data_IF_416614568919
#
_entry.id   IF_416614568919
#
_cell.length_a   1.000
_cell.length_b   1.000
_cell.length_c   1.000
_cell.angle_alpha   90.00
_cell.angle_beta   90.00
_cell.angle_gamma   90.00
#
_symmetry.space_group_name_H-M   'P 1'
#
loop_
_entity.id
_entity.type
_entity.pdbx_description
1 polymer ?
#
# COMPACT_ATOMS: atom_id res chain seq x y z
N UNK A 1 12.00 2.54 12.21
CA UNK A 1 12.79 1.58 12.02
C UNK A 1 12.19 1.30 10.16
N UNK A 2 13.14 0.80 9.54
CA UNK A 2 12.90 0.73 8.58
C UNK A 2 12.40 -1.00 8.56
N UNK A 3 11.72 -1.48 7.39
CA UNK A 3 10.57 -2.74 7.11
C UNK A 3 11.33 -2.44 5.62
N UNK A 4 11.54 -4.28 5.40
CA UNK A 4 12.12 -4.72 4.31
C UNK A 4 10.91 -5.45 3.57
N UNK A 5 10.93 -5.59 2.22
CA UNK A 5 10.21 -5.81 1.33
C UNK A 5 10.61 -6.61 -0.22
N UNK A 6 9.27 -6.81 -0.80
CA UNK A 6 9.25 -6.57 -1.96
C UNK A 6 8.75 -6.01 -2.91
N UNK A 7 8.99 -6.12 -4.47
CA UNK A 7 8.34 -6.12 -4.92
C UNK A 7 8.30 -6.54 -6.42
N UNK A 8 7.61 -7.46 -6.78
CA UNK A 8 6.52 -8.36 -7.90
C UNK A 8 5.54 -8.97 -8.87
N UNK A 9 5.72 -8.91 -9.75
CA UNK A 9 4.83 -8.81 -11.01
C UNK A 9 3.74 -9.92 -10.80
N UNK A 10 4.65 -10.85 -10.06
CA UNK A 10 4.19 -12.20 -10.29
C UNK A 10 2.60 -12.66 -9.13
N UNK A 11 1.78 -13.29 -9.48
CA UNK A 11 0.66 -13.25 -8.47
C UNK A 11 0.99 -14.24 -7.51
N UNK A 12 1.02 -14.34 -5.95
CA UNK A 12 1.10 -15.14 -5.26
C UNK A 12 -0.20 -15.95 -4.69
N UNK A 13 1.14 -16.89 -4.67
CA UNK A 13 -0.08 -18.02 -3.82
C UNK A 13 0.36 -18.29 -2.54
N UNK A 14 0.09 -18.98 -1.89
CA UNK A 14 0.88 -19.54 -0.33
C UNK A 14 1.75 -20.07 -0.23
N UNK A 15 2.18 -20.78 -1.43
CA UNK A 15 3.83 -21.45 -1.63
C UNK A 15 4.62 -20.35 -2.10
N UNK A 16 4.02 -19.34 -2.87
CA UNK A 16 5.35 -18.22 -2.91
C UNK A 16 5.72 -17.22 -2.04
N UNK A 17 4.33 -17.26 -0.96
CA UNK A 17 4.06 -16.07 0.50
C UNK A 17 5.30 -16.96 1.06
N UNK A 18 5.53 -18.34 1.47
CA UNK A 18 6.22 -19.20 2.41
C UNK A 18 7.43 -18.81 1.67
N UNK A 19 7.76 -18.60 0.24
CA UNK A 19 9.33 -17.86 0.13
C UNK A 19 10.02 -17.02 0.63
N UNK A 20 8.33 -16.11 0.18
CA UNK A 20 8.91 -14.97 0.65
C UNK A 20 9.04 -14.77 2.02
N UNK A 21 8.64 -15.05 2.85
CA UNK A 21 9.17 -15.54 4.22
C UNK A 21 10.03 -16.27 5.10
N UNK A 22 10.07 -17.17 4.20
CA UNK A 22 11.66 -17.88 4.33
C UNK A 22 13.16 -16.95 4.48
N UNK A 23 13.04 -16.26 3.28
CA UNK A 23 13.82 -15.37 2.92
C UNK A 23 14.77 -14.89 4.03
N UNK A 24 15.74 -15.82 4.52
CA UNK A 24 16.15 -15.21 5.84
C UNK A 24 17.78 -14.31 5.65
N UNK A 25 17.86 -14.83 3.81
CA UNK A 25 19.14 -13.69 3.93
C UNK A 25 19.02 -11.89 3.65
N UNK A 26 17.44 -11.63 3.13
CA UNK A 26 17.02 -10.50 3.27
C UNK A 26 16.74 -10.21 4.51
N UNK A 27 15.30 -10.88 5.18
CA UNK A 27 15.18 -10.14 6.90
C UNK A 27 15.08 -11.41 7.72
N UNK A 28 14.69 -11.10 9.02
CA UNK A 28 14.59 -12.25 9.78
C UNK A 28 13.16 -12.65 9.72
N UNK A 29 13.17 -14.04 10.49
CA UNK A 29 11.93 -14.95 10.32
C UNK A 29 11.45 -13.88 11.72
N UNK A 30 10.23 -13.91 10.87
CA UNK A 30 8.65 -13.55 11.95
C UNK A 30 8.75 -11.39 11.48
N UNK A 31 10.04 -10.84 11.09
CA UNK A 31 9.80 -9.74 11.12
C UNK A 31 8.70 -9.72 10.09
N UNK A 32 8.28 -8.24 10.24
CA UNK A 32 7.08 -7.87 9.72
C UNK A 32 7.79 -7.61 8.23
N UNK A 33 7.41 -7.61 7.00
CA UNK A 33 7.36 -7.34 5.52
C UNK A 33 6.66 -7.02 5.05
N UNK A 34 6.40 -6.49 4.35
CA UNK A 34 6.34 -5.67 2.54
C UNK A 34 5.81 -6.35 1.28
N UNK A 35 4.60 -6.45 0.34
CA UNK A 35 4.78 -6.30 -0.77
C UNK A 35 4.41 -5.38 -2.03
N UNK A 36 5.49 -4.87 -2.63
CA UNK A 36 4.49 -3.96 -4.07
C UNK A 36 3.77 -4.86 -4.87
N UNK A 37 2.52 -4.39 -5.13
CA UNK A 37 1.50 -4.98 -6.35
C UNK A 37 1.01 -4.54 -6.99
N UNK A 38 0.71 -4.89 -7.93
CA UNK A 38 0.05 -3.54 -9.40
C UNK A 38 -1.34 -3.60 -9.25
N UNK A 39 -2.12 -2.95 -8.75
CA UNK A 39 -3.45 -2.30 -9.23
C UNK A 39 -4.22 -1.97 -10.22
N UNK A 40 -3.30 -2.66 -11.50
CA UNK A 40 -3.89 -1.74 -12.52
C UNK A 40 -4.77 -2.38 -13.08
N UNK A 41 -5.67 -1.14 -14.12
CA UNK A 41 -6.67 -1.69 -14.77
C UNK A 41 -6.65 -2.91 -15.90
N UNK A 42 -5.54 -2.92 -16.60
CA UNK A 42 -5.28 -3.88 -17.26
C UNK A 42 -4.44 -4.97 -16.81
N UNK A 43 -4.27 -6.11 -17.44
CA UNK A 43 -3.20 -7.19 -16.56
C UNK A 43 -3.01 -7.54 -17.60
N UNK A 44 -1.75 -6.97 -18.36
CA UNK A 44 -0.34 -7.64 -19.30
C UNK A 44 0.37 -8.25 -18.40
N UNK A 45 0.35 -10.16 -18.61
CA UNK A 45 1.37 -11.05 -18.43
C UNK A 45 0.62 -11.45 -16.75
N UNK A 46 -0.33 -11.22 -16.62
CA UNK A 46 -0.92 -11.49 -14.91
C UNK A 46 0.20 -10.28 -13.95
N UNK A 47 0.31 -9.66 -14.12
CA UNK A 47 0.86 -8.94 -13.16
C UNK A 47 -0.13 -8.28 -12.22
N UNK A 48 -1.03 -8.07 -12.16
CA UNK A 48 -2.10 -7.41 -11.49
C UNK A 48 -2.46 -8.39 -10.45
N UNK A 49 -2.86 -8.06 -9.25
CA UNK A 49 -3.73 -8.51 -7.96
C UNK A 49 -4.34 -9.28 -8.62
N UNK A 50 -4.74 -10.72 -8.09
CA UNK A 50 -5.63 -11.46 -8.63
C UNK A 50 -6.54 -11.52 -7.26
N UNK A 51 -7.94 -11.91 -7.95
CA UNK A 51 -8.83 -12.19 -6.95
C UNK A 51 -8.38 -13.29 -5.71
N UNK A 52 -8.80 -12.86 -4.42
CA UNK A 52 -8.34 -13.48 -3.28
C UNK A 52 -6.54 -13.51 -3.11
N UNK A 53 -6.28 -12.56 -3.30
CA UNK A 53 -4.48 -12.30 -3.28
C UNK A 53 -4.61 -11.40 -2.24
N UNK A 54 -5.45 -10.59 -2.05
CA UNK A 54 -4.72 -9.49 -0.96
C UNK A 54 -5.56 -10.52 0.49
N UNK A 55 -6.47 -10.96 0.57
CA UNK A 55 -6.94 -11.68 1.27
C UNK A 55 -5.58 -12.79 1.67
N UNK A 56 -5.04 -13.20 0.88
CA UNK A 56 -4.36 -14.11 1.31
C UNK A 56 -3.17 -13.39 1.97
N UNK A 57 -2.57 -12.75 1.16
CA UNK A 57 -1.37 -11.59 1.78
C UNK A 57 -1.77 -11.47 2.84
N UNK A 58 -3.01 -10.50 3.54
CA UNK A 58 -3.14 -9.96 4.52
C UNK A 58 -3.17 -11.16 5.34
N UNK A 59 -3.90 -12.57 5.51
CA UNK A 59 -3.89 -13.30 6.21
C UNK A 59 -3.01 -14.08 7.06
N UNK A 60 -1.61 -13.40 6.29
CA UNK A 60 -0.14 -13.87 6.36
C UNK A 60 0.73 -12.88 6.92
N UNK A 61 0.16 -11.62 7.36
CA UNK A 61 0.57 -10.73 8.17
C UNK A 61 1.63 -9.83 7.09
N UNK A 62 1.57 -9.83 5.84
CA UNK A 62 1.99 -9.06 5.18
C UNK A 62 1.39 -7.62 4.57
N UNK A 63 2.15 -6.70 4.55
CA UNK A 63 1.37 -5.78 4.16
C UNK A 63 1.49 -5.46 2.39
N UNK A 64 1.12 -4.66 1.89
CA UNK A 64 0.81 -4.66 0.14
C UNK A 64 0.88 -2.68 -0.04
N UNK A 65 1.57 -2.83 -0.87
CA UNK A 65 1.89 -1.48 -1.63
C UNK A 65 1.16 -1.47 -2.73
N UNK A 66 0.38 -0.71 -2.76
CA UNK A 66 -0.29 -0.60 -3.68
C UNK A 66 0.38 0.06 -5.17
N UNK A 67 0.72 -0.21 -6.23
CA UNK A 67 1.65 0.08 -7.86
C UNK A 67 0.68 0.20 -8.40
N UNK A 68 0.24 1.44 -9.09
CA UNK A 68 -0.40 1.77 -10.74
C UNK A 68 0.77 1.85 -11.75
N UNK A 69 0.20 0.50 -12.64
CA UNK A 69 1.10 0.78 -13.86
C UNK A 69 0.16 0.20 -14.78
N UNK A 70 0.12 0.97 -16.11
CA UNK A 70 -0.82 0.52 -17.10
C UNK A 70 -0.16 -0.06 -18.27
N UNK A 71 0.79 1.48 -18.57
CA UNK A 71 1.41 1.12 -20.49
C UNK A 71 2.77 2.13 -19.68
N UNK A 72 3.32 2.18 -18.93
CA UNK A 72 3.94 3.64 -18.53
C UNK A 72 5.66 3.31 -19.22
N UNK A 73 5.74 2.94 -20.34
CA UNK A 73 6.92 2.14 -20.93
C UNK A 73 6.82 3.01 -22.28
N UNK A 74 6.71 4.33 -22.52
CA UNK A 74 6.76 5.03 -23.66
C UNK A 74 6.62 6.55 -23.27
N UNK A 75 7.48 7.22 -23.25
CA UNK A 75 6.97 8.98 -22.90
C UNK A 75 5.84 9.64 -23.62
N UNK A 76 5.38 8.94 -24.40
CA UNK A 76 3.72 9.50 -25.16
C UNK A 76 2.77 9.12 -24.80
N UNK A 77 2.67 8.30 -23.57
CA UNK A 77 1.45 7.67 -22.42
C UNK A 77 1.38 9.00 -21.93
N UNK A 78 2.80 9.92 -20.96
CA UNK A 78 2.27 10.34 -19.77
C UNK A 78 1.72 12.00 -20.35
N UNK A 79 0.58 12.08 -20.72
CA UNK A 79 -0.06 12.85 -21.41
C UNK A 79 -1.25 13.44 -19.92
N UNK A 80 -1.59 14.69 -19.66
CA UNK A 80 -3.04 15.40 -18.89
C UNK A 80 -4.31 14.03 -19.33
N UNK A 81 -4.61 13.92 -20.01
CA UNK A 81 -5.86 13.41 -20.23
C UNK A 81 -5.37 11.68 -19.96
N UNK A 82 -4.57 10.97 -20.13
CA UNK A 82 -4.25 9.83 -19.69
C UNK A 82 -3.88 9.87 -18.34
N UNK A 83 -3.37 10.66 -17.91
CA UNK A 83 -3.57 11.13 -16.02
C UNK A 83 -4.44 11.28 -15.10
N UNK A 84 -5.56 11.41 -15.85
CA UNK A 84 -6.97 12.04 -15.63
C UNK A 84 -7.85 10.53 -15.56
N UNK A 85 -7.66 9.81 -16.39
CA UNK A 85 -7.90 8.81 -16.53
C UNK A 85 -6.91 7.56 -15.42
N UNK A 86 -5.67 7.84 -15.55
CA UNK A 86 -4.93 6.66 -14.81
C UNK A 86 -5.27 7.19 -13.18
N UNK A 87 -5.30 8.24 -12.55
CA UNK A 87 -6.13 8.81 -11.60
C UNK A 87 -7.19 7.87 -11.04
N UNK A 88 -8.51 8.39 -11.96
CA UNK A 88 -10.29 7.60 -11.54
C UNK A 88 -9.78 5.87 -11.40
N UNK A 89 -8.77 5.37 -12.24
CA UNK A 89 -8.88 4.11 -12.23
C UNK A 89 -8.07 3.35 -11.33
N UNK A 90 -7.10 4.24 -10.87
CA UNK A 90 -6.50 3.87 -9.73
C UNK A 90 -7.11 3.87 -8.46
N UNK A 91 -7.78 4.93 -8.42
CA UNK A 91 -8.94 4.99 -7.12
C UNK A 91 -9.74 3.79 -7.15
N UNK A 92 -10.33 3.64 -8.27
CA UNK A 92 -11.76 2.55 -8.41
C UNK A 92 -10.95 1.55 -7.80
N UNK A 93 -9.90 0.86 -8.67
CA UNK A 93 -8.98 -0.26 -8.40
C UNK A 93 -8.45 -0.78 -6.85
N UNK A 94 -8.17 0.41 -6.21
CA UNK A 94 -7.55 0.50 -5.27
C UNK A 94 -9.09 -0.01 -3.91
N UNK A 95 -10.32 0.90 -4.41
CA UNK A 95 -11.58 0.45 -3.78
C UNK A 95 -12.07 -0.39 -3.56
N UNK A 96 -12.01 -1.56 -5.31
CA UNK A 96 -12.11 -2.54 -5.07
C UNK A 96 -11.22 -3.46 -4.35
N UNK A 97 -9.96 -3.19 -4.07
CA UNK A 97 -9.08 -4.17 -3.49
C UNK A 97 -9.46 -3.88 -2.17
N UNK A 98 -10.78 -2.91 -1.32
CA UNK A 98 -10.66 -2.83 -0.24
C UNK A 98 -9.49 -2.07 0.51
N UNK A 99 -8.28 -1.29 0.05
CA UNK A 99 -7.59 -0.81 0.33
C UNK A 99 -7.79 0.73 1.66
N UNK A 100 -7.52 0.57 2.62
CA UNK A 100 -7.62 1.32 3.20
C UNK A 100 -8.23 3.06 3.04
N UNK A 101 -9.00 3.90 3.73
CA UNK A 101 -8.80 4.85 3.08
C UNK A 101 -7.50 5.97 3.40
N UNK A 102 -7.47 6.93 2.60
CA UNK A 102 -6.30 7.64 2.61
C UNK A 102 -4.80 7.12 2.58
N UNK A 103 -4.72 6.29 2.10
CA UNK A 103 -3.52 5.57 1.89
C UNK A 103 -2.90 5.57 0.64
N UNK A 104 -1.55 5.83 0.67
CA UNK A 104 -1.30 6.03 -0.97
C UNK A 104 -1.55 4.99 -1.78
N UNK A 105 -1.56 5.45 -3.46
CA UNK A 105 -1.05 4.60 -4.51
C UNK A 105 0.22 5.21 -5.12
N UNK A 106 0.78 4.54 -5.23
CA UNK A 106 2.30 4.81 -5.87
C UNK A 106 2.28 4.70 -7.84
N UNK A 107 1.86 5.92 -8.36
CA UNK A 107 2.23 5.71 -9.60
C UNK A 107 3.39 5.60 -10.61
N UNK A 108 3.28 4.92 -11.52
CA UNK A 108 4.84 4.10 -12.01
C UNK A 108 5.24 4.79 -13.50
N UNK A 109 6.68 5.26 -13.17
CA UNK A 109 7.20 5.28 -14.42
C UNK A 109 8.68 4.38 -14.47
N UNK A 110 8.39 3.85 -16.00
CA UNK A 110 9.08 2.62 -16.49
C UNK A 110 9.63 2.99 -17.33
N UNK A 111 9.95 3.75 -18.05
CA UNK A 111 10.52 4.61 -19.86
C UNK A 111 11.99 4.17 -19.59
N UNK A 112 12.30 2.92 -20.36
CA UNK A 112 13.83 2.61 -20.91
C UNK A 112 14.44 3.65 -21.58
N UNK A 113 15.73 3.76 -21.93
CA UNK A 113 16.26 4.60 -22.55
C UNK A 113 16.33 6.22 -22.71
N UNK A 114 15.59 6.77 -21.12
CA UNK A 114 15.43 7.90 -21.70
C UNK A 114 16.16 9.19 -20.06
N UNK A 115 16.56 10.11 -20.60
CA UNK A 115 17.35 10.93 -19.71
C UNK A 115 16.96 11.57 -18.98
N UNK A 116 16.78 11.34 -17.99
CA UNK A 116 16.22 11.67 -16.42
C UNK A 116 16.98 12.96 -15.53
N UNK A 117 17.74 13.22 -16.31
CA UNK A 117 18.15 14.27 -16.06
C UNK A 117 17.84 15.79 -17.16
N UNK A 118 17.30 15.62 -17.81
CA UNK A 118 16.68 16.74 -19.13
C UNK A 118 15.54 16.66 -18.28
N UNK A 119 15.67 18.26 -18.35
CA UNK A 119 15.08 19.20 -18.12
C UNK A 119 13.46 19.00 -18.55
N UNK A 120 13.53 18.91 -20.06
CA UNK A 120 12.59 18.84 -20.70
C UNK A 120 11.74 17.56 -20.35
N UNK A 121 12.41 16.51 -20.33
CA UNK A 121 11.74 15.22 -20.03
C UNK A 121 11.29 14.86 -18.38
N UNK A 122 11.85 16.04 -17.11
CA UNK A 122 11.03 15.93 -16.61
C UNK A 122 9.60 16.97 -15.97
N UNK A 123 9.40 17.42 -17.08
CA UNK A 123 8.70 18.52 -16.85
C UNK A 123 7.36 17.82 -17.63
N UNK A 124 7.49 16.75 -18.69
CA UNK A 124 6.49 15.86 -19.06
C UNK A 124 5.69 15.16 -17.71
N UNK A 125 6.43 14.76 -17.02
CA UNK A 125 6.28 13.95 -15.83
C UNK A 125 5.50 14.97 -14.46
N UNK A 126 6.20 16.20 -14.91
CA UNK A 126 5.50 16.92 -13.77
C UNK A 126 3.85 17.34 -14.11
N UNK A 127 3.85 17.41 -15.26
CA UNK A 127 2.60 17.92 -15.69
C UNK A 127 1.62 16.49 -15.52
N UNK A 128 2.17 15.41 -16.10
CA UNK A 128 1.27 14.42 -15.41
C UNK A 128 1.18 13.99 -13.86
N UNK A 129 2.00 14.05 -13.31
CA UNK A 129 1.40 14.30 -11.77
C UNK A 129 1.09 15.02 -11.21
N UNK A 130 1.13 16.14 -11.92
CA UNK A 130 0.38 17.21 -10.93
C UNK A 130 -1.07 17.07 -11.14
N UNK A 131 -1.66 16.27 -12.63
CA UNK A 131 -2.96 16.16 -13.57
C UNK A 131 -3.69 14.70 -12.13
N UNK A 132 -2.84 13.96 -12.44
CA UNK A 132 -3.11 12.76 -11.04
C UNK A 132 -3.56 13.32 -9.57
N UNK A 133 -2.48 13.96 -9.53
CA UNK A 133 -2.68 15.24 -7.55
C UNK A 133 -4.17 15.65 -7.77
N UNK A 134 -4.34 16.42 -8.78
CA UNK A 134 -5.78 17.76 -9.14
C UNK A 134 -6.89 16.21 -9.12
N UNK A 135 -6.88 15.37 -10.10
CA UNK A 135 -7.60 14.45 -9.78
C UNK A 135 -8.85 13.35 -8.58
N UNK A 136 -7.20 13.42 -8.00
CA UNK A 136 -7.90 12.96 -6.96
C UNK A 136 -8.33 13.63 -5.76
N UNK A 137 -7.92 14.96 -5.72
CA UNK A 137 -8.30 15.76 -4.98
C UNK A 137 -10.43 15.67 -5.12
N UNK A 138 -10.96 15.21 -6.35
CA UNK A 138 -11.85 15.44 -6.36
C UNK A 138 -12.64 13.96 -5.60
N UNK A 139 -13.40 14.39 -4.58
CA UNK A 139 -14.35 13.44 -4.04
C UNK A 139 -15.05 12.18 -5.08
N UNK A 140 -15.30 13.30 -6.12
CA UNK A 140 -16.58 12.36 -7.49
C UNK A 140 -15.49 11.38 -7.57
N UNK A 141 -14.34 11.53 -7.74
CA UNK A 141 -13.33 10.56 -8.24
C UNK A 141 -12.76 9.61 -7.19
N UNK A 142 -12.44 9.87 -6.37
CA UNK A 142 -11.49 9.69 -5.25
C UNK A 142 -12.60 9.58 -4.10
N UNK A 143 -13.58 9.11 -3.57
CA UNK A 143 -13.99 8.90 -2.67
C UNK A 143 -13.51 8.68 -1.36
N UNK A 144 -12.40 7.59 -1.43
CA UNK A 144 -11.63 7.09 -0.34
C UNK A 144 -10.24 7.83 0.33
N UNK A 145 -10.51 9.26 -0.45
CA UNK A 145 -9.00 10.31 0.11
C UNK A 145 -7.69 9.53 -0.75
N UNK A 146 -7.21 8.24 -1.42
CA UNK A 146 -6.51 8.05 -1.49
C UNK A 146 -5.41 8.66 -1.95
N UNK A 147 -3.89 9.32 -1.33
CA UNK A 147 -2.66 9.63 -1.77
C UNK A 147 -1.81 9.29 -3.54
N UNK A 148 -1.47 10.59 -3.63
CA UNK A 148 -0.83 10.32 -4.84
C UNK A 148 0.78 10.02 -4.33
N UNK A 149 1.41 8.69 -4.85
CA UNK A 149 3.06 8.68 -4.58
C UNK A 149 3.14 8.87 -5.72
N UNK A 150 4.63 8.08 -5.99
CA UNK A 150 5.82 7.99 -6.99
C UNK A 150 6.45 7.08 -7.00
N UNK A 151 6.44 6.24 -8.09
CA UNK A 151 7.33 5.05 -8.49
C UNK A 151 8.08 5.32 -9.86
N UNK A 152 9.46 5.63 -9.32
CA UNK A 152 10.20 5.96 -10.93
C UNK A 152 11.26 5.67 -10.13
N UNK A 153 12.46 6.17 -11.65
CA UNK A 153 14.19 5.82 -11.88
C UNK A 153 14.46 7.21 -10.83
N UNK A 154 15.34 7.06 -9.78
CA UNK A 154 15.80 8.35 -9.02
C UNK A 154 16.17 9.17 -9.27
N UNK A 155 16.72 9.44 -10.62
CA UNK A 155 16.98 10.66 -11.07
C UNK A 155 15.13 11.90 -11.28
N UNK A 156 14.35 10.43 -11.38
CA UNK A 156 13.07 11.67 -11.89
C UNK A 156 12.34 11.83 -10.79
N UNK A 157 12.62 10.76 -9.24
CA UNK A 157 12.01 10.77 -7.82
C UNK A 157 12.81 12.04 -7.52
N UNK A 158 13.97 12.50 -7.57
CA UNK A 158 15.18 13.67 -7.17
C UNK A 158 14.70 14.91 -7.77
N UNK A 159 14.14 14.94 -8.48
CA UNK A 159 13.86 15.77 -9.18
C UNK A 159 12.41 16.52 -8.87
N UNK A 160 11.49 15.44 -8.65
CA UNK A 160 9.96 15.61 -8.20
C UNK A 160 10.04 15.49 -6.83
N UNK A 161 11.06 15.71 -5.93
CA UNK A 161 10.28 15.21 -4.17
C UNK A 161 9.66 15.91 -3.81
N UNK A 162 10.95 17.80 -3.70
CA UNK A 162 9.81 18.52 -2.94
C UNK A 162 8.06 18.66 -3.18
N UNK A 163 7.77 17.91 -4.44
CA UNK A 163 6.36 18.20 -4.76
C UNK A 163 5.74 17.07 -4.03
N UNK A 164 6.01 16.27 -4.18
CA UNK A 164 5.64 15.21 -3.79
C UNK A 164 6.36 14.05 -2.46
N UNK A 165 5.84 13.96 -1.20
CA UNK A 165 6.18 13.76 0.13
C UNK A 165 7.02 12.64 -0.12
N UNK A 166 5.58 11.69 -0.63
CA UNK A 166 5.61 10.20 -0.81
C UNK A 166 6.00 9.54 -1.90
N UNK A 167 7.35 9.11 -2.16
CA UNK A 167 8.32 9.00 -2.92
C UNK A 167 8.52 7.21 -3.02
N UNK A 168 8.47 6.48 -3.91
CA UNK A 168 8.86 5.15 -3.92
C UNK A 168 10.02 5.37 -5.04
N UNK A 169 11.37 4.94 -4.87
CA UNK A 169 12.53 5.05 -5.70
C UNK A 169 12.36 3.33 -6.38
N UNK A 170 12.72 3.20 -7.81
CA UNK A 170 12.18 2.45 -8.41
C UNK A 170 13.80 1.53 -8.29
N UNK A 171 14.61 1.53 -8.36
CA UNK A 171 16.61 1.76 -9.18
C UNK A 171 17.03 2.07 -8.53
N UNK A 172 17.48 2.42 -7.24
CA UNK A 172 18.79 2.61 -6.57
C UNK A 172 19.92 2.06 -7.59
N UNK A 173 20.60 2.13 -8.56
CA UNK A 173 21.97 1.76 -8.82
C UNK A 173 22.38 1.85 -7.32
N UNK A 174 23.10 0.67 -6.72
CA UNK A 174 23.89 0.50 -5.52
C UNK A 174 25.02 1.66 -5.69
N UNK A 175 25.54 2.12 -6.34
CA UNK A 175 26.42 2.68 -6.29
C UNK A 175 25.77 4.59 -6.71
N UNK A 176 25.25 4.84 -6.77
CA UNK A 176 24.81 5.67 -6.52
C UNK A 176 24.02 6.25 -5.71
N UNK A 177 23.96 6.23 -4.39
CA UNK A 177 23.37 6.73 -3.37
C UNK A 177 22.77 8.17 -3.06
N UNK A 178 22.23 8.65 -4.68
CA UNK A 178 22.07 10.49 -4.19
C UNK A 178 20.91 10.91 -3.59
N UNK A 179 20.01 10.12 -3.55
CA UNK A 179 18.55 10.03 -2.65
C UNK A 179 18.64 9.65 -1.36
N UNK A 180 18.28 10.44 -0.67
CA UNK A 180 18.20 10.26 0.83
C UNK A 180 17.18 10.24 1.40
N UNK A 181 16.16 11.26 1.07
CA UNK A 181 14.77 11.09 1.75
C UNK A 181 13.24 10.60 0.71
N UNK A 182 13.51 9.22 0.38
CA UNK A 182 12.57 8.46 -0.40
C UNK A 182 11.99 7.27 0.72
N UNK A 183 10.86 7.21 0.56
CA UNK A 183 9.89 6.49 1.36
C UNK A 183 10.48 4.78 1.44
N UNK A 184 10.23 4.49 -0.10
CA UNK A 184 10.94 3.23 0.02
C UNK A 184 11.79 3.31 -1.43
N UNK A 185 12.68 2.26 -0.96
CA UNK A 185 14.25 1.99 -2.21
C UNK A 185 14.12 0.45 -2.43
N UNK A 186 13.96 0.20 -3.94
CA UNK A 186 13.99 -0.73 -4.23
C UNK A 186 15.38 -1.19 -4.90
N UNK A 187 15.93 -2.59 -4.21
CA UNK A 187 17.49 -2.47 -4.99
C UNK A 187 17.52 -3.58 -6.49
N UNK A 188 18.38 -3.01 -7.09
CA UNK A 188 18.64 -3.42 -8.55
C UNK A 188 18.98 -4.72 -8.31
N UNK A 189 18.59 -5.52 -8.08
CA UNK A 189 19.23 -7.42 -7.85
C UNK A 189 17.08 -7.96 -8.05
N UNK A 190 17.14 -8.52 -9.44
CA UNK A 190 16.34 -9.33 -9.76
C UNK A 190 16.28 -10.84 -8.73
N UNK A 191 16.16 -10.86 -7.67
CA UNK A 191 16.32 -12.26 -6.85
C UNK A 191 15.34 -13.10 -7.68
N UNK A 192 15.87 -14.46 -7.75
CA UNK A 192 15.02 -15.69 -7.98
C UNK A 192 14.96 -16.20 -6.41
N UNK A 193 13.70 -15.94 -5.84
CA UNK A 193 13.68 -16.76 -4.33
C UNK A 193 13.72 -18.05 -4.86
N UNK A 194 13.97 -19.50 -4.03
CA UNK A 194 13.79 -20.49 -4.41
C UNK A 194 13.24 -21.14 -2.73
N UNK A 195 12.37 -22.07 -2.82
CA UNK A 195 11.44 -22.76 -1.66
C UNK A 195 13.03 -24.21 -0.73
N UNK A 196 13.40 -23.91 0.06
CA UNK A 196 14.27 -24.64 0.67
C UNK A 196 14.06 -26.14 0.11
N UNK A 197 12.89 -26.20 0.35
CA UNK A 197 12.58 -27.80 -0.25
C UNK A 197 11.87 -28.23 -1.91
N UNK A 198 11.93 -26.93 -2.57
CA UNK A 198 11.13 -27.13 -4.13
C UNK A 198 11.32 -26.35 -5.31
N UNK A 199 10.55 -26.57 -6.22
CA UNK A 199 10.63 -25.96 -7.63
C UNK A 199 10.15 -24.88 -7.34
N UNK A 200 9.03 -24.22 -6.41
CA UNK A 200 8.84 -22.83 -6.69
C UNK A 200 9.87 -21.90 -6.98
N UNK A 201 9.81 -21.01 -7.94
CA UNK A 201 10.38 -19.66 -8.11
C UNK A 201 9.57 -18.49 -8.24
N UNK A 202 10.18 -17.73 -7.17
CA UNK A 202 9.39 -16.64 -6.98
C UNK A 202 10.44 -15.25 -7.60
N UNK A 203 10.22 -14.72 -8.57
CA UNK A 203 10.79 -13.68 -8.98
C UNK A 203 10.58 -12.07 -8.23
N UNK A 204 11.60 -11.69 -7.74
CA UNK A 204 11.11 -10.24 -6.75
C UNK A 204 12.29 -9.34 -6.74
N UNK A 205 12.01 -7.98 -6.59
CA UNK A 205 12.58 -6.73 -6.56
C UNK A 205 12.61 -6.66 -4.88
N UNK A 206 14.25 -6.89 -4.54
CA UNK A 206 14.02 -6.56 -2.60
C UNK A 206 14.08 -4.83 -2.47
N UNK A 207 13.38 -4.33 -1.69
CA UNK A 207 12.76 -3.35 -1.01
C UNK A 207 12.97 -2.95 0.16
N UNK A 208 13.46 -1.79 0.36
CA UNK A 208 13.34 -1.34 1.96
C UNK A 208 12.80 0.11 2.06
N UNK A 209 11.72 -0.24 2.73
CA UNK A 209 11.15 1.30 3.83
C UNK A 209 11.92 1.90 4.57
N UNK A 210 11.86 3.00 4.63
CA UNK A 210 12.82 3.59 5.77
C UNK A 210 12.43 3.99 6.74
N UNK A 211 10.85 4.29 6.72
CA UNK A 211 9.49 4.52 8.00
C UNK A 211 8.98 3.48 8.37
N UNK A 212 7.77 3.71 9.15
CA UNK A 212 6.31 2.39 9.00
C UNK A 212 5.69 3.18 8.32
N UNK A 213 5.81 4.90 7.73
CA UNK A 213 4.63 5.51 6.97
C UNK A 213 4.91 5.60 5.82
N UNK A 214 5.35 4.00 5.19
CA UNK A 214 5.43 3.56 3.60
C UNK A 214 4.31 3.39 2.67
N UNK A 215 3.07 3.82 3.42
CA UNK A 215 1.64 3.39 2.96
C UNK A 215 1.32 2.09 2.54
N UNK A 216 2.02 1.01 3.18
CA UNK A 216 1.96 -0.51 3.31
C UNK A 216 0.16 -0.48 4.42
N UNK A 217 -0.46 -1.35 3.76
CA UNK A 217 -1.82 -1.85 4.29
C UNK A 217 -1.68 -3.55 3.98
N UNK A 218 -2.84 -3.73 4.80
CA UNK A 218 -3.53 -4.66 4.95
C UNK A 218 -5.37 -5.04 4.77
N UNK A 219 -5.77 -5.69 4.23
CA UNK A 219 -7.04 -6.27 4.32
C UNK A 219 -7.42 -7.03 5.87
N UNK A 220 -8.49 -6.34 6.01
CA UNK A 220 -9.27 -6.84 7.59
C UNK A 220 -10.96 -7.30 7.31
N UNK A 221 -11.09 -8.55 7.52
CA UNK A 221 -12.37 -8.55 7.26
C UNK A 221 -13.37 -8.41 8.94
N UNK A 222 -13.83 -7.95 9.11
CA UNK A 222 -14.50 -8.09 10.31
C UNK A 222 -16.16 -7.97 10.38
N UNK A 223 -16.32 -9.04 10.24
CA UNK A 223 -17.57 -9.88 9.88
C UNK A 223 -18.01 -10.32 11.33
N UNK A 224 -17.62 -10.60 12.33
CA UNK A 224 -17.97 -11.03 13.46
C UNK A 224 -18.76 -10.09 14.45
N UNK A 225 -19.73 -11.01 15.11
CA UNK A 225 -20.45 -10.12 15.61
C UNK A 225 -19.36 -8.85 17.01
N UNK A 226 -20.04 -7.77 17.34
CA UNK A 226 -19.67 -6.77 18.08
C UNK A 226 -19.82 -7.92 19.77
N UNK A 227 -18.21 -7.27 19.83
CA UNK A 227 -18.32 -8.22 21.56
C UNK A 227 -18.31 -7.04 22.76
N UNK A 228 -19.15 -7.10 23.94
CA UNK A 228 -18.37 -6.61 25.08
C UNK A 228 -17.50 -6.83 25.85
N UNK A 229 -16.41 -5.91 25.94
CA UNK A 229 -15.35 -5.71 26.61
C UNK A 229 -14.72 -5.37 27.16
N UNK A 230 -16.08 -4.91 28.24
CA UNK A 230 -16.33 -4.16 29.32
C UNK A 230 -15.81 -3.02 29.13
N UNK A 231 -15.81 -2.08 28.12
CA UNK A 231 -14.95 -0.69 28.22
C UNK A 231 -16.42 0.24 27.95
N UNK A 232 -16.03 0.96 28.66
CA UNK A 232 -16.90 1.70 28.86
C UNK A 232 -17.30 3.09 27.65
N UNK A 233 -16.37 3.10 26.96
CA UNK A 233 -16.11 4.16 26.00
C UNK A 233 -16.40 3.16 24.40
N UNK A 234 -15.83 2.11 24.13
CA UNK A 234 -16.26 1.46 22.50
C UNK A 234 -16.60 -0.12 23.47
N UNK A 235 -16.84 -0.67 21.69
CA UNK A 235 -17.47 -2.53 21.70
C UNK A 235 -15.74 -2.46 20.55
N UNK A 236 -15.63 -4.25 20.84
CA UNK A 236 -15.10 -4.34 19.37
C UNK A 236 -15.36 -5.79 18.78
N UNK A 237 -15.03 -6.17 17.71
CA UNK A 237 -15.16 -7.32 17.22
C UNK A 237 -13.61 -7.52 16.06
N UNK A 238 -13.33 -8.95 16.60
CA UNK A 238 -12.26 -9.93 15.97
C UNK A 238 -12.40 -9.58 14.38
N UNK A 239 -10.81 -9.52 13.35
CA UNK A 239 -11.00 -9.91 12.53
C UNK A 239 -10.94 -10.97 11.78
N UNK A 240 -11.62 -11.59 10.72
CA UNK A 240 -11.96 -13.14 10.41
C UNK A 240 -10.78 -14.17 9.96
N UNK A 241 -9.00 -12.93 9.83
CA UNK A 241 -8.40 -13.26 9.08
C UNK A 241 -7.08 -13.24 10.44
N UNK A 242 -7.29 -12.73 10.88
CA UNK A 242 -5.73 -12.10 12.13
C UNK A 242 -6.17 -11.80 13.48
N UNK A 243 -5.87 -11.33 14.39
CA UNK A 243 -5.86 -10.78 15.15
C UNK A 243 -5.98 -9.49 15.63
N UNK A 244 -6.55 -9.08 14.59
CA UNK A 244 -6.55 -7.27 14.61
C UNK A 244 -8.30 -7.39 15.21
N UNK A 245 -8.32 -6.03 15.54
CA UNK A 245 -10.15 -5.47 16.13
C UNK A 245 -10.27 -4.46 15.47
N UNK A 246 -11.48 -4.59 15.32
CA UNK A 246 -12.37 -3.45 14.99
C UNK A 246 -12.76 -2.62 16.26
N UNK A 247 -12.63 -0.99 16.39
CA UNK A 247 -13.63 -0.73 17.62
C UNK A 247 -14.57 0.41 17.26
N UNK A 248 -15.32 0.56 17.61
CA UNK A 248 -16.24 1.43 17.63
C UNK A 248 -17.19 1.84 18.84
N UNK A 249 -17.34 3.35 19.09
CA UNK A 249 -18.08 3.80 20.29
C UNK A 249 -19.49 3.25 20.40
N UNK A 250 -20.03 3.37 21.69
CA UNK A 250 -21.72 2.40 22.30
C UNK A 250 -22.39 3.43 21.47
N UNK A 251 -23.34 2.79 20.82
CA UNK A 251 -24.75 2.62 20.44
C UNK A 251 -25.39 2.67 21.50
N UNK A 252 -25.98 3.54 22.53
CA UNK A 252 -27.04 3.32 23.46
C UNK A 252 -28.55 3.70 23.02
N UNK A 253 -29.47 2.72 24.13
CA UNK A 253 -30.17 2.37 23.60
C UNK A 253 -31.29 4.34 24.27
N UNK A 254 -32.38 4.45 23.95
CA UNK A 254 -33.11 5.66 24.45
C UNK A 254 -32.92 6.04 25.76
N UNK A 255 -32.75 5.32 26.52
CA UNK A 255 -32.64 5.41 27.89
C UNK A 255 -30.97 5.43 28.53
N UNK A 256 -30.11 5.35 27.62
CA UNK A 256 -28.60 5.58 27.48
C UNK A 256 -27.93 5.21 28.20
N UNK A 257 -28.59 3.57 28.56
CA UNK A 257 -28.36 3.08 29.97
C UNK A 257 -27.46 1.45 29.36
N UNK A 258 -27.81 1.40 27.92
CA UNK A 258 -26.73 -0.08 27.46
C UNK A 258 -26.48 0.03 25.97
N UNK A 259 -25.50 -0.55 25.32
CA UNK A 259 -25.25 -0.31 24.38
C UNK A 259 -26.54 -1.58 23.17
N UNK A 260 -26.93 -0.88 22.45
CA UNK A 260 -27.51 -1.73 21.63
C UNK A 260 -27.54 -2.76 20.89
N UNK A 261 -26.06 -2.40 20.27
CA UNK A 261 -25.54 -3.18 19.66
C UNK A 261 -24.16 -4.62 20.13
N UNK A 262 -23.82 -4.40 21.62
CA UNK A 262 -22.80 -5.49 21.94
C UNK A 262 -23.38 -5.66 23.09
N UNK A 263 -24.80 -4.83 24.40
CA UNK A 263 -24.94 -5.25 25.35
C UNK A 263 -24.42 -4.77 26.78
N UNK A 264 -23.23 -4.40 26.44
CA UNK A 264 -22.59 -3.49 27.91
C UNK A 264 -24.28 -2.48 28.05
N UNK A 265 -23.66 -3.12 29.59
CA UNK A 265 -24.76 -2.75 30.74
C UNK A 265 -23.73 -1.89 31.43
N UNK A 266 -23.44 -0.58 31.74
CA UNK A 266 -22.46 0.70 32.45
C UNK A 266 -22.50 2.07 31.90
N UNK A 267 -22.33 2.64 33.28
CA UNK A 267 -21.69 4.38 32.60
C UNK A 267 -21.03 4.22 31.60
N UNK A 268 -21.19 5.13 30.24
CA UNK A 268 -20.86 4.81 29.25
C UNK A 268 -19.90 6.11 29.23
N UNK A 269 -18.17 6.40 29.33
CA UNK A 269 -17.69 7.37 29.21
C UNK A 269 -17.78 7.77 27.96
N UNK A 270 -18.40 8.90 27.59
CA UNK A 270 -18.14 10.37 25.95
C UNK A 270 -16.67 9.83 25.38
N UNK A 271 -16.55 9.49 24.31
CA UNK A 271 -14.78 9.58 23.96
C UNK A 271 -15.03 11.45 24.11
N UNK A 272 -14.18 11.81 24.51
CA UNK A 272 -13.31 13.24 24.55
C UNK A 272 -13.02 12.92 22.96
N UNK A 273 -13.28 13.82 22.28
CA UNK A 273 -13.00 14.20 20.68
C UNK A 273 -11.28 14.53 20.68
N UNK A 274 -10.69 13.67 20.26
CA UNK A 274 -9.09 14.12 20.03
C UNK A 274 -8.07 12.94 21.14
N UNK A 275 -7.86 11.89 20.97
CA UNK A 275 -6.64 11.42 21.33
C UNK A 275 -6.61 9.93 20.64
N UNK A 276 -5.15 10.00 19.76
CA UNK A 276 -4.58 8.58 18.54
C UNK A 276 -4.00 7.92 19.77
N UNK A 277 -4.23 7.23 20.21
CA UNK A 277 -3.62 7.01 21.59
C UNK A 277 -3.55 5.19 21.32
N UNK A 278 -2.07 5.08 21.11
CA UNK A 278 -0.98 3.68 20.40
C UNK A 278 -0.83 3.01 21.85
N UNK A 279 -1.69 2.17 22.10
CA UNK A 279 -1.11 1.30 23.11
C UNK A 279 -1.05 -0.06 22.54
N UNK A 280 0.44 -0.37 22.22
CA UNK A 280 0.52 -1.93 22.34
C UNK A 280 0.16 -2.80 23.34
N UNK A 281 -0.78 -3.81 23.69
CA UNK A 281 -0.26 -4.99 23.93
C UNK A 281 0.29 -5.84 23.32
#
# INVERSE_FOLDING_TARGET
MSVKGYDTNVQLTQTKINVLKADTNWHSLNEKIFVGRYITSVNPNGKRLAPGEVELISANGIDIVSLYQRSASSMDYFTEDQAFTDAKAAAEKAAGYHQPNGTPIYFCVDVANVNYSDASIIAVFKVYFAKIKQTLAISAYNPKGYAMAVYGPEKLCMAIKNEYPSIYTMKGNPQNNEMTNHTIRQFYTQSSLYPINGSVTVQVDRCIAQTSEYGGWQYHSFTGPWQNYNNPSWHRRKCSMCNQYEREAHTLNAMGTRCIVCGYDGPVAYPQKGGTDGETE
#
